data_IF_074535523315
#
_entry.id   IF_074535523315
#
_cell.length_a   1.000
_cell.length_b   1.000
_cell.length_c   1.000
_cell.angle_alpha   90.00
_cell.angle_beta   90.00
_cell.angle_gamma   90.00
#
_symmetry.space_group_name_H-M   'P 1'
#
loop_
_entity.id
_entity.type
_entity.pdbx_description
1 polymer ?
#
# COMPACT_ATOMS: atom_id res chain seq x y z
N UNK A 1 21.64 -1.56 -27.06
CA UNK A 1 21.27 -1.56 -26.95
C UNK A 1 21.59 -1.32 -26.02
N UNK A 2 21.23 -1.22 -25.90
CA UNK A 2 21.57 -1.49 -25.45
C UNK A 2 21.59 -1.13 -24.15
N UNK A 3 21.39 -0.35 -24.44
CA UNK A 3 21.21 0.13 -23.77
C UNK A 3 20.86 0.01 -23.09
N UNK A 4 20.97 0.35 -23.22
CA UNK A 4 20.48 0.58 -22.10
C UNK A 4 19.71 1.00 -21.60
N UNK A 5 20.38 0.66 -21.44
CA UNK A 5 19.84 0.54 -20.61
C UNK A 5 19.71 0.72 -20.24
N UNK A 6 19.62 1.31 -20.20
CA UNK A 6 19.48 1.50 -18.75
C UNK A 6 19.49 1.51 -18.57
N UNK A 7 19.84 2.20 -18.43
CA UNK A 7 19.10 2.21 -17.85
C UNK A 7 18.91 2.63 -17.00
N UNK A 8 18.72 2.63 -17.02
CA UNK A 8 18.48 3.07 -16.20
C UNK A 8 18.06 2.81 -15.61
N UNK A 9 18.56 3.28 -15.50
CA UNK A 9 18.85 2.85 -14.45
C UNK A 9 18.57 3.35 -13.88
N UNK A 10 18.08 3.63 -13.39
CA UNK A 10 18.44 4.70 -12.48
C UNK A 10 18.19 4.56 -12.27
N UNK A 11 18.23 4.90 -12.19
CA UNK A 11 17.97 5.19 -11.96
C UNK A 11 17.16 4.98 -10.57
N UNK A 12 16.81 4.64 -10.42
CA UNK A 12 16.40 4.08 -9.38
C UNK A 12 17.13 4.06 -8.18
N UNK A 13 17.92 4.42 -8.38
CA UNK A 13 18.78 4.37 -7.47
C UNK A 13 18.82 5.23 -6.58
N UNK A 14 19.25 5.99 -6.57
CA UNK A 14 19.21 6.95 -5.43
C UNK A 14 18.60 7.25 -4.77
N UNK A 15 16.78 6.78 -4.96
CA UNK A 15 16.44 6.50 -4.10
C UNK A 15 16.44 5.91 -2.97
N UNK A 16 17.29 4.95 -2.82
CA UNK A 16 16.95 3.91 -1.95
C UNK A 16 17.77 4.18 -1.26
N UNK A 17 18.35 5.46 -1.00
CA UNK A 17 19.55 5.99 -0.02
C UNK A 17 18.50 6.30 1.09
N UNK A 18 17.63 6.89 0.65
CA UNK A 18 16.64 7.10 1.81
C UNK A 18 15.82 5.94 2.46
N UNK A 19 16.05 5.03 2.26
CA UNK A 19 15.06 3.95 2.83
C UNK A 19 14.66 2.34 2.19
N UNK A 20 13.62 2.38 2.61
CA UNK A 20 13.33 1.09 1.92
C UNK A 20 13.09 1.44 0.36
N UNK A 21 13.13 0.34 -0.42
CA UNK A 21 13.10 -0.03 -1.77
C UNK A 21 11.31 0.21 -2.46
N UNK A 22 11.17 0.46 -3.29
CA UNK A 22 9.58 0.53 -3.72
C UNK A 22 9.18 -0.73 -3.38
N UNK A 23 7.98 -1.45 -3.28
CA UNK A 23 7.18 -2.41 -3.64
C UNK A 23 6.30 -2.21 -4.89
N UNK A 24 6.83 -3.23 -5.66
CA UNK A 24 5.76 -3.50 -6.97
C UNK A 24 4.90 -4.55 -6.55
N UNK A 25 3.48 -4.43 -7.06
CA UNK A 25 2.76 -5.26 -7.17
C UNK A 25 2.25 -4.78 -8.62
N UNK A 26 1.63 -6.32 -8.70
CA UNK A 26 0.52 -5.83 -10.49
C UNK A 26 -0.79 -5.87 -9.85
N UNK A 27 -1.60 -4.44 -10.78
CA UNK A 27 -2.90 -4.38 -10.52
C UNK A 27 -3.98 -5.19 -10.47
N UNK A 28 -3.64 -6.55 -11.15
CA UNK A 28 -4.63 -7.78 -11.66
C UNK A 28 -4.98 -8.42 -10.18
N UNK A 29 -3.96 -8.18 -9.64
CA UNK A 29 -4.29 -9.02 -8.24
C UNK A 29 -5.08 -8.42 -7.13
N UNK A 30 -5.25 -7.21 -7.59
CA UNK A 30 -6.18 -6.01 -6.72
C UNK A 30 -7.35 -6.39 -6.77
N UNK A 31 -8.35 -6.57 -6.23
CA UNK A 31 -10.17 -6.67 -6.55
C UNK A 31 -10.45 -5.27 -6.32
N UNK A 32 -11.90 -4.76 -7.23
CA UNK A 32 -12.28 -3.48 -7.39
C UNK A 32 -13.02 -3.63 -5.92
N UNK A 33 -13.16 -2.59 -4.97
CA UNK A 33 -13.77 -2.40 -3.58
C UNK A 33 -13.12 -3.18 -2.53
N UNK A 34 -11.93 -3.92 -2.91
CA UNK A 34 -10.93 -4.30 -1.70
C UNK A 34 -9.46 -3.93 -2.09
N UNK A 35 -8.75 -4.72 -1.07
CA UNK A 35 -6.88 -4.55 -1.11
C UNK A 35 -6.17 -5.81 -1.06
N UNK A 36 -4.69 -5.80 -1.28
CA UNK A 36 -4.08 -6.74 -1.28
C UNK A 36 -2.91 -5.87 -0.24
N UNK A 37 -2.33 -6.94 0.68
CA UNK A 37 -1.20 -6.83 1.48
C UNK A 37 0.28 -7.37 1.44
N UNK A 38 1.11 -6.40 0.90
CA UNK A 38 2.29 -6.91 0.72
C UNK A 38 3.84 -6.72 0.83
N UNK A 39 4.41 -6.96 1.35
CA UNK A 39 5.39 -6.55 1.79
C UNK A 39 5.53 -5.41 2.52
N UNK A 40 4.60 -5.01 3.56
CA UNK A 40 4.50 -3.94 4.42
C UNK A 40 3.44 -2.91 3.91
N UNK A 41 2.93 -3.08 2.79
CA UNK A 41 1.76 -2.51 2.01
C UNK A 41 0.52 -2.93 2.01
N UNK A 42 -0.19 -1.75 1.87
CA UNK A 42 -1.73 -2.09 2.23
C UNK A 42 -1.55 -1.25 0.16
N UNK A 43 -2.41 -2.38 -0.61
CA UNK A 43 -2.37 -1.74 -1.88
C UNK A 43 -3.79 -1.98 -2.21
N UNK A 44 -4.76 -0.86 -2.46
CA UNK A 44 -6.02 -0.72 -2.45
C UNK A 44 -6.83 0.12 -3.66
N UNK A 45 -8.02 -0.89 -4.03
CA UNK A 45 -8.84 -0.36 -5.45
C UNK A 45 -10.60 0.17 -4.74
N UNK A 46 -10.35 1.11 -4.17
CA UNK A 46 -11.58 1.39 -3.76
C UNK A 46 -12.82 1.30 -4.50
N UNK A 47 -12.21 2.37 -5.75
CA UNK A 47 -12.92 2.08 -6.99
C UNK A 47 -12.52 1.95 -8.46
N UNK A 48 -12.88 0.84 -9.07
CA UNK A 48 -12.59 0.73 -10.55
C UNK A 48 -11.33 1.71 -11.24
N UNK A 49 -9.82 1.20 -11.30
CA UNK A 49 -8.89 1.98 -11.68
C UNK A 49 -8.63 2.90 -10.56
N UNK A 50 -8.94 3.31 -9.58
CA UNK A 50 -8.29 4.28 -8.58
C UNK A 50 -7.43 3.40 -7.39
N UNK A 51 -6.46 3.70 -7.19
CA UNK A 51 -5.98 2.78 -6.38
C UNK A 51 -4.99 3.61 -5.55
N UNK A 52 -5.22 3.10 -3.93
CA UNK A 52 -4.73 4.15 -2.88
C UNK A 52 -3.57 2.64 -1.82
N UNK A 53 -2.79 3.73 -1.79
CA UNK A 53 -1.78 2.69 -0.49
C UNK A 53 -1.54 3.27 0.52
N UNK A 54 -1.07 2.30 1.72
CA UNK A 54 -1.12 2.69 3.24
C UNK A 54 0.12 1.44 3.65
N UNK A 55 0.74 2.26 4.52
CA UNK A 55 1.65 1.37 5.46
C UNK A 55 0.69 -0.01 6.24
N UNK A 56 1.33 -1.14 6.54
CA UNK A 56 0.53 -1.99 7.59
C UNK A 56 0.90 -1.60 8.77
N UNK A 57 1.62 -0.26 9.32
CA UNK A 57 2.22 0.03 10.87
C UNK A 57 0.83 0.36 10.96
N UNK A 58 0.44 -0.42 12.13
CA UNK A 58 -0.61 -0.10 12.50
C UNK A 58 -0.63 1.54 13.38
N UNK A 59 -1.52 2.41 13.23
CA UNK A 59 -1.35 3.72 14.21
C UNK A 59 -1.67 3.93 15.76
N UNK A 60 -2.38 2.77 15.88
CA UNK A 60 -2.41 2.50 17.63
C UNK A 60 -1.33 1.89 18.01
N UNK A 61 -0.77 1.37 17.49
CA UNK A 61 0.50 0.53 17.88
C UNK A 61 1.54 -0.01 16.87
N UNK A 62 2.75 -0.38 16.90
CA UNK A 62 3.43 -0.82 16.00
C UNK A 62 3.61 -2.39 15.74
N UNK A 63 2.29 -2.68 15.68
CA UNK A 63 1.39 -3.91 15.56
C UNK A 63 1.16 -3.98 13.52
N UNK A 64 1.24 -4.89 12.94
CA UNK A 64 0.49 -5.13 11.75
C UNK A 64 -0.92 -5.10 11.37
N UNK A 65 -1.19 -4.20 10.12
CA UNK A 65 -2.40 -4.76 9.63
C UNK A 65 -2.60 -5.67 8.91
N UNK A 66 -2.87 -6.95 9.15
CA UNK A 66 -2.96 -7.93 8.14
C UNK A 66 -4.58 -8.47 7.90
N UNK A 67 -5.61 -8.11 7.73
CA UNK A 67 -6.77 -8.70 7.75
C UNK A 67 -7.36 -7.79 6.27
N UNK A 68 -7.67 -8.63 5.73
CA UNK A 68 -8.21 -7.74 4.19
C UNK A 68 -10.17 -8.12 4.48
N UNK A 69 -11.16 -7.28 4.87
CA UNK A 69 -12.34 -7.55 4.44
C UNK A 69 -13.36 -7.37 3.74
N UNK A 70 -13.26 -6.89 2.29
CA UNK A 70 -13.73 -6.03 1.61
C UNK A 70 -13.46 -5.38 1.85
N UNK A 71 -13.77 -3.81 1.75
CA UNK A 71 -13.63 -2.50 2.06
C UNK A 71 -12.42 -1.63 3.11
N UNK A 72 -12.85 -2.70 4.03
CA UNK A 72 -11.87 -2.55 5.27
C UNK A 72 -11.05 -3.35 5.53
N UNK A 73 -9.86 -2.86 6.27
CA UNK A 73 -8.66 -3.69 6.65
C UNK A 73 -8.37 -3.78 7.96
N UNK A 74 -7.98 -4.73 8.93
CA UNK A 74 -7.83 -4.73 10.06
C UNK A 74 -6.83 -5.29 11.13
N UNK A 75 -6.50 -4.74 12.21
CA UNK A 75 -5.01 -4.77 12.86
C UNK A 75 -5.67 -5.98 13.88
N UNK A 76 -5.10 -7.56 13.98
CA UNK A 76 -5.56 -8.46 14.39
C UNK A 76 -4.97 -7.95 15.81
N UNK A 77 -4.26 -7.08 16.54
CA UNK A 77 -3.56 -7.11 17.82
C UNK A 77 -4.79 -6.30 18.75
N UNK A 78 -5.89 -5.66 18.30
CA UNK A 78 -7.05 -4.72 19.51
C UNK A 78 -7.73 -4.76 18.26
N UNK A 79 -7.87 -5.28 17.18
CA UNK A 79 -9.40 -5.37 16.60
C UNK A 79 -9.40 -3.91 15.59
N UNK A 80 -8.31 -2.95 15.82
CA UNK A 80 -8.80 -1.64 14.98
C UNK A 80 -8.86 -1.96 13.40
N UNK A 81 -10.44 -0.98 13.02
CA UNK A 81 -10.36 -0.99 11.81
C UNK A 81 -10.40 0.30 11.03
N UNK A 82 -9.94 0.38 9.70
CA UNK A 82 -9.47 1.04 8.73
C UNK A 82 -10.34 1.18 7.64
N UNK A 83 -10.66 2.31 6.76
CA UNK A 83 -11.12 1.83 5.29
C UNK A 83 -10.58 2.49 4.64
N UNK A 84 -10.21 1.05 3.50
CA UNK A 84 -9.71 1.37 1.82
C UNK A 84 -9.55 2.83 0.95
N UNK A 85 -10.82 3.51 1.87
CA UNK A 85 -11.38 4.45 0.60
C UNK A 85 -9.94 5.62 1.06
N UNK A 86 -10.10 6.07 2.44
CA UNK A 86 -9.31 7.16 3.01
C UNK A 86 -8.14 6.67 4.20
N UNK A 87 -8.16 5.80 4.53
CA UNK A 87 -7.31 4.97 5.39
C UNK A 87 -8.18 5.49 6.88
N UNK A 88 -9.55 6.21 6.84
CA UNK A 88 -9.80 6.50 8.42
C UNK A 88 -10.22 5.58 9.48
N UNK A 89 -9.84 5.46 10.47
CA UNK A 89 -10.62 4.86 11.33
C UNK A 89 -11.95 4.66 11.45
N UNK A 90 -12.18 3.42 11.14
CA UNK A 90 -13.68 3.04 11.33
C UNK A 90 -14.63 2.55 12.83
N UNK A 91 -13.40 1.92 13.28
CA UNK A 91 -13.80 1.37 14.60
C UNK A 91 -12.38 0.45 15.76
N UNK A 92 -12.26 0.58 16.83
CA UNK A 92 -11.34 0.40 17.58
C UNK A 92 -10.76 1.33 18.47
N UNK A 93 -9.56 0.75 19.02
CA UNK A 93 -8.99 1.83 19.71
C UNK A 93 -8.06 3.10 18.68
N UNK A 94 -7.60 2.49 17.42
CA UNK A 94 -7.01 3.53 16.84
C UNK A 94 -7.31 5.01 16.57
N UNK A 95 -6.86 6.09 16.88
CA UNK A 95 -6.98 7.25 16.97
C UNK A 95 -6.97 7.80 15.59
N UNK A 96 -5.65 7.35 14.98
CA UNK A 96 -5.01 7.95 13.55
C UNK A 96 -5.58 7.48 12.18
N UNK A 97 -5.28 7.94 11.22
CA UNK A 97 -5.71 7.23 9.98
C UNK A 97 -4.17 6.36 9.89
N UNK A 98 -4.46 5.51 9.09
CA UNK A 98 -3.14 4.60 8.35
C UNK A 98 -2.51 5.41 7.77
N UNK A 99 -1.25 5.28 7.82
CA UNK A 99 -0.50 6.21 7.23
C UNK A 99 0.31 5.95 5.34
N UNK A 100 -0.88 7.33 4.89
CA UNK A 100 -0.61 7.14 3.24
C UNK A 100 0.72 7.01 2.68
N UNK A 101 0.97 5.99 1.72
CA UNK A 101 2.08 6.36 0.92
C UNK A 101 1.65 6.33 -0.69
N UNK A 102 2.91 6.71 -1.13
CA UNK A 102 2.73 7.43 -2.40
C UNK A 102 2.24 5.91 -3.63
N UNK A 103 1.92 6.08 -4.84
CA UNK A 103 1.40 5.00 -5.60
C UNK A 103 1.21 5.44 -6.97
N UNK A 104 2.07 5.13 -7.92
CA UNK A 104 2.11 5.06 -9.01
C UNK A 104 1.68 3.79 -10.20
N UNK A 105 1.20 3.76 -10.73
CA UNK A 105 0.31 2.72 -11.50
C UNK A 105 0.93 3.01 -12.80
N UNK A 106 1.83 2.19 -13.89
CA UNK A 106 2.34 2.11 -14.66
C UNK A 106 2.19 0.79 -15.93
N UNK A 107 1.17 1.06 -16.97
CA UNK A 107 0.40 -0.75 -17.36
C UNK A 107 -0.16 -1.37 -16.35
N UNK A 108 0.26 -2.40 -16.03
CA UNK A 108 -0.32 -3.27 -15.16
C UNK A 108 0.28 -3.73 -13.91
N UNK A 109 1.36 -2.15 -13.55
CA UNK A 109 2.24 -2.52 -12.19
C UNK A 109 1.98 -1.25 -11.33
N UNK A 110 2.26 -1.35 -10.44
CA UNK A 110 1.65 -0.72 -9.13
C UNK A 110 2.72 -0.57 -8.60
N UNK A 111 3.51 0.86 -8.24
CA UNK A 111 4.94 0.87 -7.77
C UNK A 111 4.09 1.77 -6.45
N UNK A 112 5.13 1.65 -5.08
CA UNK A 112 4.46 2.04 -3.89
C UNK A 112 5.82 2.17 -2.96
N UNK A 113 5.56 3.37 -2.63
CA UNK A 113 6.81 3.91 -1.51
C UNK A 113 6.98 5.60 -2.06
#
# INVERSE_FOLDING_TARGET
MFLLGTATTFAGIALAACGKDPVELSIADVPVGSAVIVDGVILAQPVAGEYKAYSTVCPHQNSQISQVDGDIVRCPTHNSEFSIVDGAVISGPARDPMKPLNVAVSGETATVG
#
